data_IF_906342646465
#
_entry.id   IF_906342646465
#
_cell.length_a   1.000
_cell.length_b   1.000
_cell.length_c   1.000
_cell.angle_alpha   90.00
_cell.angle_beta   90.00
_cell.angle_gamma   90.00
#
_symmetry.space_group_name_H-M   'P 1'
#
loop_
_entity.id
_entity.type
_entity.pdbx_description
1 polymer ?
#
# COMPACT_ATOMS: atom_id res chain seq x y z
N UNK A 1 -12.26 12.91 -10.25
CA UNK A 1 -12.42 12.55 -9.11
C UNK A 1 -11.91 13.46 -7.98
N UNK A 2 -12.75 13.30 -6.99
CA UNK A 2 -12.22 14.15 -5.85
C UNK A 2 -10.61 14.15 -5.41
N UNK A 3 -9.63 14.98 -5.45
CA UNK A 3 -8.54 14.45 -4.97
C UNK A 3 -8.60 13.31 -3.33
N UNK A 4 -8.22 12.72 -3.42
CA UNK A 4 -7.83 11.44 -2.08
C UNK A 4 -6.97 12.34 -1.22
N UNK A 5 -7.82 12.62 -0.27
CA UNK A 5 -6.93 12.96 1.01
C UNK A 5 -6.63 11.89 2.01
N UNK A 6 -5.88 12.66 2.99
CA UNK A 6 -5.02 11.29 3.80
C UNK A 6 -6.09 10.73 4.31
N UNK A 7 -7.10 10.91 5.19
CA UNK A 7 -7.97 10.90 5.96
C UNK A 7 -8.61 9.77 4.91
N UNK A 8 -9.41 9.64 3.41
CA UNK A 8 -9.70 8.24 3.00
C UNK A 8 -9.01 7.38 2.59
N UNK A 9 -7.40 8.03 2.09
CA UNK A 9 -6.53 6.62 1.99
C UNK A 9 -6.63 5.71 3.14
N UNK A 10 -5.94 6.49 4.30
CA UNK A 10 -5.77 5.47 5.76
C UNK A 10 -7.25 4.84 5.49
N UNK A 11 -8.29 5.29 5.02
CA UNK A 11 -9.78 4.10 5.65
C UNK A 11 -9.85 3.07 4.74
N UNK A 12 -9.45 3.21 3.58
CA UNK A 12 -9.18 2.34 2.67
C UNK A 12 -8.04 1.41 2.69
N UNK A 13 -6.62 1.89 3.24
CA UNK A 13 -5.98 0.76 3.74
C UNK A 13 -6.11 -0.16 4.92
N UNK A 14 -6.98 0.78 6.22
CA UNK A 14 -7.54 -0.14 7.14
C UNK A 14 -8.50 -1.07 6.81
N UNK A 15 -9.45 -0.81 6.21
CA UNK A 15 -10.67 -1.28 6.40
C UNK A 15 -11.08 -2.25 4.95
N UNK A 16 -10.21 -2.10 4.20
CA UNK A 16 -10.05 -2.59 2.87
C UNK A 16 -8.98 -3.74 2.35
N UNK A 17 -7.90 -2.89 2.56
CA UNK A 17 -6.40 -3.76 2.06
C UNK A 17 -5.60 -4.75 3.29
N UNK A 18 -5.80 -3.83 4.14
CA UNK A 18 -5.66 -5.00 5.52
C UNK A 18 -6.43 -5.94 5.65
N UNK A 19 -7.79 -6.15 5.93
CA UNK A 19 -9.23 -7.07 5.51
C UNK A 19 -8.08 -8.09 4.59
N UNK A 20 -8.36 -7.78 3.40
CA UNK A 20 -8.14 -8.47 2.24
C UNK A 20 -6.97 -9.25 2.20
N UNK A 21 -6.08 -8.62 2.49
CA UNK A 21 -4.27 -9.59 3.03
C UNK A 21 -4.55 -10.67 4.03
N UNK A 22 -5.11 -9.96 5.48
CA UNK A 22 -5.48 -10.87 6.31
C UNK A 22 -5.48 -12.34 6.00
N UNK A 23 -6.89 -11.90 5.78
CA UNK A 23 -7.66 -12.91 4.97
C UNK A 23 -6.80 -14.17 3.85
N UNK A 24 -6.37 -13.08 3.06
CA UNK A 24 -5.02 -14.40 2.17
C UNK A 24 -4.10 -14.86 2.97
N UNK A 25 -3.51 -13.80 3.67
CA UNK A 25 -2.20 -14.64 4.34
C UNK A 25 -2.75 -15.92 5.35
N UNK A 26 -4.20 -15.83 5.98
CA UNK A 26 -4.43 -17.07 6.39
C UNK A 26 -4.70 -18.31 5.61
N UNK A 27 -5.04 -18.33 4.26
CA UNK A 27 -5.21 -18.99 3.10
C UNK A 27 -4.00 -19.52 2.64
N UNK A 28 -3.03 -19.06 3.11
CA UNK A 28 -1.99 -19.37 1.86
C UNK A 28 -0.32 -20.17 2.39
N UNK A 29 0.16 -20.49 1.43
CA UNK A 29 1.36 -21.59 1.61
C UNK A 29 2.74 -20.56 2.41
N UNK A 30 2.57 -19.32 2.31
CA UNK A 30 3.74 -18.62 2.98
C UNK A 30 3.63 -18.15 4.17
N UNK A 31 3.37 -19.26 4.89
CA UNK A 31 3.02 -19.06 6.80
C UNK A 31 2.31 -17.51 7.04
N UNK A 32 1.88 -16.91 6.52
CA UNK A 32 0.63 -15.56 6.81
C UNK A 32 1.62 -14.88 6.60
N UNK A 33 2.47 -14.58 6.27
CA UNK A 33 3.35 -13.45 5.57
C UNK A 33 3.46 -12.78 4.26
N UNK A 34 3.21 -11.59 4.26
CA UNK A 34 3.12 -10.96 3.04
C UNK A 34 3.89 -9.43 3.07
N UNK A 35 4.35 -8.46 2.08
CA UNK A 35 4.62 -7.16 1.88
C UNK A 35 3.33 -6.52 1.41
N UNK A 36 3.44 -5.47 1.81
CA UNK A 36 2.69 -4.06 0.93
C UNK A 36 3.81 -2.82 0.56
N UNK A 37 3.15 -2.78 -1.10
CA UNK A 37 4.18 -1.84 -1.83
C UNK A 37 3.01 -0.75 -1.97
N UNK A 38 3.46 0.57 -1.99
CA UNK A 38 2.70 1.47 -2.60
C UNK A 38 3.85 2.26 -3.00
N UNK A 39 3.00 3.51 -4.00
CA UNK A 39 3.84 4.58 -4.65
C UNK A 39 4.04 5.67 -3.93
N UNK A 40 4.86 6.57 -4.04
CA UNK A 40 5.44 7.80 -3.16
C UNK A 40 4.35 9.17 -3.70
N UNK A 41 3.13 8.63 -3.78
CA UNK A 41 2.16 9.57 -3.74
C UNK A 41 2.04 10.57 -2.69
N UNK A 42 1.62 12.03 -2.50
CA UNK A 42 1.34 12.94 -1.13
C UNK A 42 1.00 12.10 -0.37
N UNK A 43 -0.63 11.57 -0.42
CA UNK A 43 -1.02 11.10 0.80
C UNK A 43 -0.39 9.57 1.05
N UNK A 44 0.47 8.98 0.53
CA UNK A 44 0.93 7.72 0.56
C UNK A 44 2.31 8.28 1.64
N UNK A 45 3.17 9.08 0.85
CA UNK A 45 4.17 9.78 1.98
C UNK A 45 3.84 10.73 2.83
N UNK A 46 2.28 10.82 3.65
CA UNK A 46 2.26 11.36 4.29
C UNK A 46 2.94 10.93 6.24
N UNK A 47 3.02 11.66 6.97
CA UNK A 47 3.60 11.07 8.23
C UNK A 47 2.78 9.99 8.67
N UNK A 48 1.47 10.04 8.86
CA UNK A 48 0.36 9.42 9.18
C UNK A 48 0.05 7.48 8.55
N UNK A 49 0.43 7.80 7.45
CA UNK A 49 1.00 6.74 6.78
C UNK A 49 2.05 5.88 6.53
N UNK A 50 2.94 6.73 7.17
CA UNK A 50 4.36 5.98 7.27
C UNK A 50 4.08 5.76 8.88
N UNK A 51 3.75 5.80 9.30
CA UNK A 51 3.87 5.64 10.97
C UNK A 51 3.24 4.59 11.32
N UNK A 52 1.90 4.38 10.25
CA UNK A 52 0.85 3.02 10.25
C UNK A 52 1.19 2.26 9.56
N UNK A 53 2.36 2.31 8.27
CA UNK A 53 2.79 1.26 7.52
C UNK A 53 3.99 0.17 8.17
N UNK A 54 5.00 1.41 8.42
CA UNK A 54 6.35 1.16 8.94
C UNK A 54 6.94 0.41 7.46
N UNK A 55 6.70 1.09 6.38
CA UNK A 55 7.45 0.47 5.17
C UNK A 55 8.68 1.42 4.48
N UNK A 56 9.04 0.28 3.84
CA UNK A 56 10.02 0.67 3.04
C UNK A 56 9.92 2.12 2.21
N UNK A 57 10.59 3.03 2.17
CA UNK A 57 10.02 3.81 0.59
C UNK A 57 10.37 3.55 -0.27
N UNK A 58 9.58 3.54 -1.30
CA UNK A 58 9.75 3.90 -2.35
C UNK A 58 10.59 4.47 -3.62
N UNK A 59 11.78 4.20 -4.33
CA UNK A 59 12.14 5.90 -5.41
C UNK A 59 11.20 6.27 -6.11
N UNK A 60 11.28 7.71 -5.46
CA UNK A 60 10.59 7.93 -6.88
C UNK A 60 10.47 8.39 -8.19
N UNK A 61 9.43 8.17 -9.07
CA UNK A 61 9.53 8.42 -9.97
C UNK A 61 10.20 6.90 -10.86
N UNK A 62 9.77 5.94 -10.36
CA UNK A 62 10.56 4.04 -10.41
C UNK A 62 9.08 3.32 -11.04
N UNK A 63 7.87 4.02 -12.16
CA UNK A 63 7.08 3.22 -12.68
C UNK A 63 7.78 1.81 -13.14
N UNK A 64 9.03 1.65 -13.71
CA UNK A 64 9.57 0.37 -14.37
C UNK A 64 9.51 -0.80 -13.36
N UNK A 65 9.98 -0.10 -12.04
CA UNK A 65 9.67 -1.40 -10.77
C UNK A 65 8.56 -0.88 -9.94
N UNK A 66 7.32 -0.40 -10.43
CA UNK A 66 6.14 -1.17 -9.99
C UNK A 66 5.45 -2.00 -10.88
N UNK A 67 5.27 -3.21 -10.64
CA UNK A 67 5.02 -4.34 -11.19
C UNK A 67 3.18 -4.00 -11.67
N UNK A 68 2.38 -3.21 -11.47
CA UNK A 68 0.99 -2.62 -12.25
C UNK A 68 1.39 -1.71 -12.92
N UNK A 69 2.68 -0.70 -12.38
CA UNK A 69 3.08 0.20 -13.98
C UNK A 69 3.74 -0.68 -14.82
N UNK A 70 4.22 -1.32 -14.89
CA UNK A 70 4.84 -1.79 -15.63
C UNK A 70 4.16 -2.89 -16.98
N UNK A 71 3.34 -3.21 -16.71
CA UNK A 71 2.22 -4.09 -17.47
C UNK A 71 1.54 -3.23 -18.40
N UNK A 72 1.97 -3.12 -19.95
CA UNK A 72 0.72 -2.27 -20.40
C UNK A 72 0.10 -3.06 -21.31
#
# INVERSE_FOLDING_TARGET
>A
QPPINIDVYLGVLKEVVKLWMDKKASEDVYNGRYLFQQDSSPAHMAKKTQEWLQVYIWPSNSPDLNPMDYYI
#
